data_IF_887749475415
#
_entry.id   IF_887749475415
#
_cell.length_a   1.000
_cell.length_b   1.000
_cell.length_c   1.000
_cell.angle_alpha   90.00
_cell.angle_beta   90.00
_cell.angle_gamma   90.00
#
_symmetry.space_group_name_H-M   'P 1'
#
loop_
_entity.id
_entity.type
_entity.pdbx_description
1 polymer ?
#
# COMPACT_ATOMS: atom_id res chain seq x y z
N UNK A 1 -5.22 -1.69 7.18
CA UNK A 1 -5.05 -3.04 6.37
C UNK A 1 -5.73 -3.44 5.27
N UNK A 2 -5.01 -4.43 5.02
CA UNK A 2 -6.00 -4.70 3.69
C UNK A 2 -5.63 -6.06 3.40
N UNK A 3 -6.54 -7.20 2.45
CA UNK A 3 -6.17 -8.22 2.17
C UNK A 3 -6.84 -8.71 1.08
N UNK A 4 -7.03 -10.28 0.61
CA UNK A 4 -7.52 -10.86 -0.47
C UNK A 4 -7.91 -12.06 -0.03
N UNK A 5 -9.06 -12.71 -0.85
CA UNK A 5 -9.65 -14.17 -0.51
C UNK A 5 -9.40 -14.94 -1.78
N UNK A 6 -9.37 -16.32 -1.63
CA UNK A 6 -9.21 -17.11 -2.82
C UNK A 6 -10.21 -16.77 -3.81
N UNK A 7 -11.25 -16.20 -3.59
CA UNK A 7 -12.56 -16.17 -4.54
C UNK A 7 -12.27 -14.58 -5.45
N UNK A 8 -11.03 -14.25 -5.26
CA UNK A 8 -10.54 -12.55 -5.63
C UNK A 8 -11.12 -11.32 -4.83
N UNK A 9 -11.96 -11.75 -4.07
CA UNK A 9 -12.86 -10.23 -3.23
C UNK A 9 -11.53 -9.77 -2.35
N UNK A 10 -11.48 -8.51 -2.25
CA UNK A 10 -10.73 -8.18 -1.62
C UNK A 10 -10.63 -6.46 -1.36
N UNK A 11 -10.19 -6.63 0.13
CA UNK A 11 -10.78 -5.08 0.96
C UNK A 11 -9.15 -4.14 1.49
N UNK A 12 -9.33 -2.86 1.26
CA UNK A 12 -8.23 -2.32 2.28
C UNK A 12 -9.43 -1.46 3.14
N UNK A 13 -8.61 -0.67 4.00
CA UNK A 13 -9.63 0.78 4.57
C UNK A 13 -8.41 1.94 5.00
N UNK A 14 -9.32 2.82 5.24
CA UNK A 14 -8.36 4.03 5.75
C UNK A 14 -9.57 4.51 7.11
N UNK A 15 -8.48 4.74 8.17
CA UNK A 15 -9.55 5.34 9.36
C UNK A 15 -10.27 6.26 8.67
N UNK A 16 -10.98 6.48 9.49
CA UNK A 16 -12.12 7.92 9.05
C UNK A 16 -12.25 9.26 10.55
N UNK A 17 -11.62 10.39 10.71
CA UNK A 17 -11.87 10.92 11.86
C UNK A 17 -12.93 11.94 11.75
N UNK A 18 -13.91 11.50 11.03
CA UNK A 18 -15.22 12.58 10.99
C UNK A 18 -16.27 11.79 10.75
N UNK A 19 -16.20 10.54 10.80
CA UNK A 19 -17.63 9.68 11.51
C UNK A 19 -17.85 9.55 12.53
N UNK A 20 -19.06 9.43 12.45
CA UNK A 20 -20.16 9.01 13.93
C UNK A 20 -20.02 10.22 15.20
N UNK A 21 -20.59 11.63 14.66
CA UNK A 21 -20.02 12.75 15.27
C UNK A 21 -21.46 12.51 16.21
N UNK A 22 -21.34 12.85 17.30
CA UNK A 22 -22.30 12.60 18.05
C UNK A 22 -23.13 10.87 18.69
N UNK A 23 -22.82 10.30 17.94
CA UNK A 23 -23.26 8.65 17.90
C UNK A 23 -21.77 8.11 19.08
N UNK A 24 -22.77 7.18 19.63
CA UNK A 24 -22.47 6.22 20.92
C UNK A 24 -22.50 4.86 20.12
N UNK A 25 -21.72 3.80 20.69
CA UNK A 25 -21.94 2.56 20.01
C UNK A 25 -21.06 1.54 21.48
N UNK A 26 -22.26 0.87 21.94
CA UNK A 26 -21.97 -0.62 22.94
C UNK A 26 -20.54 -1.07 22.93
N UNK A 27 -19.67 -1.49 21.61
CA UNK A 27 -19.17 -1.86 21.06
C UNK A 27 -17.39 -1.66 21.36
N UNK A 28 -16.50 -1.74 21.54
CA UNK A 28 -14.83 -1.39 21.53
C UNK A 28 -14.92 -0.51 20.36
N UNK A 29 -14.31 0.64 19.85
CA UNK A 29 -13.61 0.79 18.93
C UNK A 29 -12.72 0.28 17.74
N UNK A 30 -11.99 0.44 16.83
CA UNK A 30 -11.08 0.21 16.16
C UNK A 30 -11.40 -1.31 15.94
N UNK A 31 -12.15 -1.72 15.29
CA UNK A 31 -12.10 -3.27 14.95
C UNK A 31 -12.20 -3.34 13.49
N UNK A 32 -12.10 -2.83 12.70
CA UNK A 32 -11.38 -2.49 11.65
C UNK A 32 -11.20 -3.77 11.00
N UNK A 33 -9.93 -3.76 11.64
CA UNK A 33 -9.15 -5.39 11.01
C UNK A 33 -9.62 -6.81 11.36
N UNK A 34 -10.91 -6.93 12.61
CA UNK A 34 -11.41 -7.75 13.03
C UNK A 34 -12.63 -7.66 11.71
N UNK A 35 -13.21 -6.77 11.35
CA UNK A 35 -14.48 -6.79 10.70
C UNK A 35 -13.58 -7.27 8.98
N UNK A 36 -12.34 -6.72 8.87
CA UNK A 36 -11.81 -7.00 7.40
C UNK A 36 -11.70 -8.77 7.52
N UNK A 37 -11.18 -8.94 8.68
CA UNK A 37 -11.19 -10.91 8.42
C UNK A 37 -12.34 -11.18 8.08
N UNK A 38 -13.75 -10.77 9.29
CA UNK A 38 -14.50 -11.94 8.68
C UNK A 38 -15.30 -11.64 7.52
N UNK A 39 -15.17 -10.48 6.84
CA UNK A 39 -15.22 -10.21 5.26
C UNK A 39 -14.86 -10.82 4.42
N UNK A 40 -13.56 -11.07 4.47
CA UNK A 40 -12.95 -11.89 4.01
C UNK A 40 -13.17 -13.30 4.18
N UNK A 41 -13.34 -14.05 4.83
CA UNK A 41 -13.91 -15.34 4.86
C UNK A 41 -14.83 -15.75 4.74
N UNK A 42 -15.90 -14.61 4.33
CA UNK A 42 -17.32 -14.96 4.12
C UNK A 42 -18.24 -14.26 2.62
N UNK A 43 -17.17 -13.00 2.00
CA UNK A 43 -17.63 -12.39 0.99
C UNK A 43 -16.94 -12.51 -0.18
N UNK A 44 -18.12 -12.94 -1.24
CA UNK A 44 -16.99 -13.11 -2.74
C UNK A 44 -17.10 -12.02 -3.82
N UNK A 45 -18.18 -11.67 -3.48
CA UNK A 45 -18.11 -9.59 -4.23
C UNK A 45 -19.09 -8.79 -3.41
N UNK A 46 -19.28 -7.97 -3.90
CA UNK A 46 -20.09 -6.40 -3.27
C UNK A 46 -21.19 -6.63 -2.96
N UNK A 47 -22.26 -7.53 -3.21
CA UNK A 47 -23.24 -7.85 -2.64
C UNK A 47 -23.03 -8.55 -1.54
N UNK A 48 -22.31 -9.76 -1.59
CA UNK A 48 -22.35 -10.24 -0.14
C UNK A 48 -21.35 -8.98 1.33
N UNK A 49 -20.60 -8.21 0.61
CA UNK A 49 -20.10 -7.19 1.53
C UNK A 49 -21.21 -6.47 1.85
N UNK A 50 -22.28 -6.42 1.25
CA UNK A 50 -23.30 -4.81 1.51
C UNK A 50 -24.09 -5.58 2.44
N UNK A 51 -24.81 -6.94 2.29
CA UNK A 51 -25.48 -8.07 2.92
C UNK A 51 -24.98 -8.34 4.26
N UNK A 52 -23.37 -8.59 4.42
CA UNK A 52 -22.62 -8.77 5.72
C UNK A 52 -23.05 -7.10 6.66
N UNK A 53 -22.75 -5.84 5.96
CA UNK A 53 -22.81 -5.04 7.05
C UNK A 53 -23.86 -4.90 7.09
N UNK A 54 -25.09 -4.98 6.64
CA UNK A 54 -27.07 -4.63 6.95
C UNK A 54 -26.82 -5.77 8.11
N UNK A 55 -26.65 -7.21 8.05
CA UNK A 55 -26.57 -8.26 9.16
C UNK A 55 -26.14 -7.66 10.34
N UNK A 56 -24.74 -6.67 10.45
CA UNK A 56 -23.74 -6.46 11.44
C UNK A 56 -24.02 -5.29 11.66
N UNK A 57 -24.86 -4.43 11.64
CA UNK A 57 -25.21 -3.11 12.23
C UNK A 57 -25.01 -2.75 13.47
N UNK A 58 -24.11 -1.91 13.92
CA UNK A 58 -24.03 -1.75 15.78
C UNK A 58 -23.36 -3.08 16.03
N UNK A 59 -22.89 -3.85 15.30
CA UNK A 59 -21.94 -5.22 16.43
C UNK A 59 -20.35 -3.97 15.85
N UNK A 60 -19.96 -3.43 15.45
CA UNK A 60 -18.86 -3.28 15.23
C UNK A 60 -18.20 -1.73 15.46
N UNK A 61 -17.55 -1.54 15.98
CA UNK A 61 -17.23 -0.41 15.93
C UNK A 61 -16.04 0.74 15.28
N UNK A 62 -16.61 1.13 14.15
CA UNK A 62 -16.21 1.41 13.00
C UNK A 62 -16.05 2.97 12.20
N UNK A 63 -14.63 3.33 12.22
CA UNK A 63 -15.00 4.61 11.46
C UNK A 63 -13.60 4.62 10.42
N UNK A 64 -14.17 4.24 9.14
CA UNK A 64 -13.69 3.84 8.24
C UNK A 64 -14.08 4.16 6.93
N UNK A 65 -12.95 4.17 5.60
CA UNK A 65 -13.54 4.26 3.91
C UNK A 65 -13.24 2.71 4.02
N UNK A 66 -13.60 1.87 4.10
CA UNK A 66 -13.29 0.79 2.76
C UNK A 66 -13.00 0.66 1.63
N UNK A 67 -12.57 0.28 0.79
CA UNK A 67 -12.34 0.33 -0.20
C UNK A 67 -12.10 -1.08 -0.65
N UNK A 68 -12.93 -1.87 -1.96
CA UNK A 68 -13.33 -3.37 -2.34
C UNK A 68 -12.90 -3.32 -3.80
N UNK A 69 -12.69 -4.60 -4.15
CA UNK A 69 -13.05 -4.97 -5.60
C UNK A 69 -13.29 -6.35 -5.52
N UNK A 70 -13.78 -6.76 -5.94
CA UNK A 70 -14.30 -8.20 -6.34
C UNK A 70 -13.85 -8.82 -8.06
N UNK A 71 -13.78 -10.02 -8.05
CA UNK A 71 -13.35 -11.02 -9.66
C UNK A 71 -14.41 -10.60 -10.22
N UNK A 72 -15.78 -10.25 -10.38
CA UNK A 72 -16.77 -9.80 -11.16
C UNK A 72 -17.15 -8.66 -11.82
N UNK A 73 -15.97 -7.85 -11.19
CA UNK A 73 -15.40 -6.30 -11.84
C UNK A 73 -16.05 -5.50 -10.96
N UNK A 74 -17.04 -5.80 -9.33
CA UNK A 74 -17.40 -4.79 -8.71
C UNK A 74 -15.98 -3.98 -8.00
N UNK A 75 -15.98 -2.44 -8.15
CA UNK A 75 -14.80 -1.72 -7.12
C UNK A 75 -15.98 -0.36 -6.62
N UNK A 76 -16.14 -0.46 -5.19
CA UNK A 76 -16.64 0.82 -4.32
C UNK A 76 -15.66 1.22 -3.38
N UNK A 77 -15.83 2.42 -2.94
CA UNK A 77 -15.32 2.71 -1.28
C UNK A 77 -16.96 2.92 -0.71
N UNK A 78 -16.91 1.97 0.87
CA UNK A 78 -17.93 2.58 1.46
C UNK A 78 -17.75 2.92 2.79
N UNK A 79 -17.61 4.46 2.68
CA UNK A 79 -17.58 5.31 4.17
C UNK A 79 -18.87 4.33 5.26
N UNK A 80 -17.97 3.61 6.05
CA UNK A 80 -18.44 3.17 7.41
C UNK A 80 -18.53 3.64 8.89
N UNK A 81 -19.71 4.34 8.93
CA UNK A 81 -19.77 4.45 10.71
C UNK A 81 -20.03 3.07 11.70
N UNK A 82 -20.46 3.64 12.46
CA UNK A 82 -21.19 2.32 13.58
C UNK A 82 -22.36 1.95 13.00
N UNK A 83 -23.50 2.40 12.37
CA UNK A 83 -24.65 2.09 12.26
C UNK A 83 -25.01 2.15 10.50
N UNK A 84 -24.60 3.27 10.09
CA UNK A 84 -24.34 3.40 8.23
C UNK A 84 -23.77 3.78 7.90
N UNK A 85 -23.27 3.45 6.51
CA UNK A 85 -22.34 3.78 5.40
C UNK A 85 -23.22 4.41 3.93
N UNK A 86 -22.32 5.49 3.46
CA UNK A 86 -22.20 5.48 2.47
C UNK A 86 -21.25 4.64 1.33
N UNK A 87 -22.19 4.39 0.04
CA UNK A 87 -21.00 3.73 -1.33
C UNK A 87 -21.03 4.67 -2.22
N UNK A 88 -19.61 5.10 -2.67
CA UNK A 88 -19.18 5.40 -4.03
C UNK A 88 -18.62 4.40 -4.47
N UNK A 89 -19.60 4.13 -5.98
CA UNK A 89 -19.35 3.06 -6.85
C UNK A 89 -18.31 3.64 -8.44
N UNK A 90 -17.40 2.93 -8.18
CA UNK A 90 -16.53 3.47 -9.36
C UNK A 90 -17.01 3.36 -10.84
N UNK A 91 -18.38 2.48 -10.68
CA UNK A 91 -18.54 2.33 -12.70
C UNK A 91 -20.15 3.19 -12.67
N UNK A 92 -20.42 3.99 -11.21
CA UNK A 92 -21.47 5.34 -11.29
C UNK A 92 -20.30 6.82 -11.85
N UNK A 93 -20.85 6.84 -13.16
CA UNK A 93 -19.87 8.80 -13.66
C UNK A 93 -19.56 9.95 -13.02
N UNK A 94 -21.07 9.68 -12.25
CA UNK A 94 -20.90 10.96 -11.14
C UNK A 94 -20.43 11.08 -9.96
N UNK A 95 -19.81 9.79 -9.43
CA UNK A 95 -19.40 9.44 -8.83
C UNK A 95 -17.88 9.34 -9.02
N UNK A 96 -17.88 8.97 -9.93
CA UNK A 96 -16.07 8.51 -10.47
C UNK A 96 -16.03 8.86 -12.42
N UNK A 97 -15.96 10.16 -12.41
CA UNK A 97 -16.48 10.28 -14.02
C UNK A 97 -14.42 9.75 -14.40
N UNK A 98 -13.64 9.58 -13.42
CA UNK A 98 -12.38 9.54 -14.22
C UNK A 98 -11.78 7.83 -13.92
N UNK A 99 -12.93 7.12 -13.47
CA UNK A 99 -13.23 6.02 -13.02
C UNK A 99 -11.88 5.29 -11.82
N UNK A 100 -11.71 6.29 -11.18
CA UNK A 100 -10.84 6.32 -9.84
C UNK A 100 -11.82 6.67 -8.83
N UNK A 101 -11.14 6.40 -7.52
CA UNK A 101 -11.58 7.30 -6.25
C UNK A 101 -10.51 6.91 -5.48
N UNK A 102 -10.64 8.32 -4.69
CA UNK A 102 -8.90 8.20 -3.83
C UNK A 102 -9.56 9.05 -2.32
N UNK A 103 -9.15 7.68 -1.00
CA UNK A 103 -9.73 8.15 0.12
C UNK A 103 -8.64 8.40 0.80
N UNK A 104 -8.44 9.17 2.03
CA UNK A 104 -7.59 9.58 2.81
C UNK A 104 -8.00 9.46 4.43
N UNK A 105 -7.62 10.13 5.47
CA UNK A 105 -8.14 10.25 6.94
C UNK A 105 -8.96 10.83 7.10
N UNK A 106 -10.59 11.04 6.21
CA UNK A 106 -11.80 12.02 6.06
C UNK A 106 -12.26 11.21 5.21
N UNK A 107 -13.67 10.88 5.94
CA UNK A 107 -14.92 10.70 4.65
C UNK A 107 -15.75 11.86 3.96
N UNK A 108 -16.08 11.75 2.64
CA UNK A 108 -17.03 12.55 2.32
C UNK A 108 -18.70 12.58 2.85
N UNK A 109 -18.31 11.82 3.32
CA UNK A 109 -20.17 11.45 3.71
C UNK A 109 -20.18 11.96 5.57
N UNK A 110 -19.03 12.21 6.15
CA UNK A 110 -18.34 12.56 7.38
C UNK A 110 -18.78 14.40 7.72
N UNK A 111 -18.42 14.50 8.88
CA UNK A 111 -18.51 15.91 9.16
C UNK A 111 -17.82 16.58 8.27
N UNK A 112 -18.05 18.06 8.04
CA UNK A 112 -17.30 18.77 7.19
C UNK A 112 -16.27 19.49 7.64
N UNK A 113 -14.70 19.93 7.20
CA UNK A 113 -13.67 20.61 7.93
C UNK A 113 -13.14 19.43 8.94
N UNK A 114 -13.64 18.25 9.48
CA UNK A 114 -13.12 17.08 10.07
C UNK A 114 -12.16 16.21 9.83
N UNK A 115 -11.46 15.58 10.39
CA UNK A 115 -10.61 14.85 9.33
C UNK A 115 -9.03 14.37 9.26
N UNK A 116 -8.48 13.88 8.71
CA UNK A 116 -6.82 14.38 8.49
C UNK A 116 -6.66 13.93 6.59
N UNK A 117 -5.31 14.47 6.55
CA UNK A 117 -5.28 14.21 5.01
C UNK A 117 -5.51 15.22 4.16
N UNK A 118 -5.90 15.65 4.55
CA UNK A 118 -6.63 16.92 3.49
C UNK A 118 -5.51 16.56 2.42
N UNK A 119 -4.24 17.80 2.51
CA UNK A 119 -2.85 17.50 2.08
C UNK A 119 -2.25 16.63 1.22
N UNK A 120 -2.27 15.18 1.62
CA UNK A 120 -2.00 13.76 0.73
C UNK A 120 -3.18 13.63 0.13
N UNK A 121 -4.57 14.21 0.64
CA UNK A 121 -5.87 13.66 -0.60
C UNK A 121 -5.12 14.99 -2.14
N UNK A 122 -4.90 16.00 -1.57
CA UNK A 122 -4.95 16.82 -2.50
C UNK A 122 -3.88 16.37 -3.82
N UNK A 123 -2.69 16.00 -2.95
CA UNK A 123 -1.70 15.76 -3.91
C UNK A 123 -1.74 14.66 -4.91
N UNK A 124 -2.44 13.72 -3.79
CA UNK A 124 -2.66 12.69 -4.89
C UNK A 124 -3.87 12.45 -6.03
N UNK A 125 -4.68 13.39 -5.73
CA UNK A 125 -5.89 13.62 -6.65
C UNK A 125 -5.06 14.24 -7.95
N UNK A 126 -4.35 15.39 -7.38
CA UNK A 126 -3.71 15.89 -8.77
C UNK A 126 -2.76 14.93 -9.70
N UNK A 127 -1.88 13.97 -9.02
CA UNK A 127 -1.00 13.22 -9.61
C UNK A 127 -1.50 12.10 -10.36
N UNK A 128 -3.31 11.86 -9.58
CA UNK A 128 -3.73 11.12 -10.85
C UNK A 128 -4.59 11.66 -11.58
N UNK A 129 -4.86 12.50 -11.82
CA UNK A 129 -5.78 13.83 -13.09
C UNK A 129 -4.79 14.31 -14.15
N UNK A 130 -3.56 13.73 -13.87
CA UNK A 130 -2.43 14.08 -14.66
C UNK A 130 -2.03 13.04 -15.88
N UNK A 131 -2.56 11.48 -15.40
CA UNK A 131 -2.08 10.30 -15.98
C UNK A 131 -3.54 9.79 -17.11
N UNK A 132 -2.96 9.42 -17.75
CA UNK A 132 -3.88 8.65 -18.58
C UNK A 132 -4.18 7.27 -18.78
N UNK A 133 -3.01 6.80 -18.04
CA UNK A 133 -3.27 5.02 -17.43
C UNK A 133 -2.41 5.05 -16.36
N UNK A 134 -3.37 4.26 -15.33
CA UNK A 134 -3.35 3.91 -14.11
C UNK A 134 -2.45 2.64 -14.11
N UNK A 135 -1.23 2.57 -14.19
CA UNK A 135 -0.31 0.78 -14.92
C UNK A 135 0.40 0.99 -12.90
N UNK A 136 0.71 -0.59 -12.98
CA UNK A 136 1.50 -0.95 -11.52
C UNK A 136 2.81 0.00 -11.24
N UNK A 137 3.46 0.05 -12.26
CA UNK A 137 4.72 0.93 -12.55
C UNK A 137 4.13 2.32 -11.94
N UNK A 138 2.96 3.15 -12.28
CA UNK A 138 2.82 3.80 -11.74
C UNK A 138 1.99 4.02 -10.68
N UNK A 139 1.00 3.24 -9.97
CA UNK A 139 1.33 2.41 -8.79
C UNK A 139 2.40 2.55 -7.53
N UNK A 140 3.74 2.38 -7.98
CA UNK A 140 4.59 1.48 -7.40
C UNK A 140 5.37 2.65 -7.71
N UNK A 141 6.19 3.60 -8.29
CA UNK A 141 6.33 4.72 -8.61
C UNK A 141 6.41 5.89 -8.11
N UNK A 142 5.29 6.50 -8.79
CA UNK A 142 4.71 7.44 -8.47
C UNK A 142 3.72 7.68 -7.08
N UNK A 143 2.34 6.95 -7.18
CA UNK A 143 1.45 6.68 -6.33
C UNK A 143 2.07 6.34 -4.90
N UNK A 144 2.41 5.44 -4.77
CA UNK A 144 2.90 4.59 -2.76
C UNK A 144 3.76 5.50 -2.52
N UNK A 145 5.29 5.87 -3.69
CA UNK A 145 6.32 6.66 -2.99
C UNK A 145 6.42 7.89 -3.66
N UNK A 146 4.88 8.89 -3.21
CA UNK A 146 4.76 10.44 -3.72
C UNK A 146 5.17 10.60 -2.51
N UNK A 147 6.46 11.97 -2.99
CA UNK A 147 7.19 12.42 -2.15
C UNK A 147 7.02 14.32 -2.17
N UNK A 148 6.12 14.94 -3.00
CA UNK A 148 5.23 15.67 -2.85
C UNK A 148 4.63 16.60 -1.77
N UNK A 149 5.01 17.12 -1.48
CA UNK A 149 4.08 18.10 -0.48
C UNK A 149 2.96 18.98 -0.95
N UNK A 150 1.96 18.69 -0.60
CA UNK A 150 0.97 19.99 -1.19
C UNK A 150 0.44 21.33 -0.87
N UNK A 151 1.07 21.67 0.59
CA UNK A 151 1.02 22.67 1.44
C UNK A 151 2.07 23.28 0.71
N UNK A 152 3.19 22.86 1.08
CA UNK A 152 4.83 23.82 1.05
C UNK A 152 5.18 23.31 -0.37
N UNK A 153 4.97 22.64 -1.20
CA UNK A 153 5.59 22.49 -2.83
C UNK A 153 6.70 21.77 -2.91
N UNK A 154 6.99 21.70 -1.65
CA UNK A 154 8.19 20.79 -1.92
C UNK A 154 8.34 19.32 -3.01
N UNK A 155 8.89 18.98 -3.80
CA UNK A 155 8.97 17.50 -4.11
C UNK A 155 10.76 16.72 -4.38
N UNK A 156 10.69 16.32 -3.58
CA UNK A 156 11.83 15.55 -2.61
C UNK A 156 12.63 14.82 -3.96
N UNK A 157 11.78 14.48 -5.03
CA UNK A 157 12.05 13.43 -5.87
C UNK A 157 12.64 14.74 -7.33
N UNK A 158 11.84 15.90 -7.17
CA UNK A 158 12.23 16.95 -8.59
C UNK A 158 13.63 17.55 -7.88
N UNK A 159 13.68 17.76 -6.23
CA UNK A 159 15.11 18.81 -6.30
C UNK A 159 15.74 17.92 -5.82
N UNK A 160 16.58 16.67 -6.06
CA UNK A 160 17.26 15.74 -5.17
C UNK A 160 18.78 16.67 -5.02
N UNK A 161 19.13 16.53 -4.24
CA UNK A 161 20.21 17.00 -3.00
C UNK A 161 21.62 16.94 -3.08
N UNK A 162 22.51 17.73 -3.46
CA UNK A 162 24.15 17.33 -2.86
C UNK A 162 24.76 16.48 -2.07
N UNK A 163 25.53 15.64 -2.70
CA UNK A 163 26.16 14.83 -1.45
C UNK A 163 27.32 15.02 -0.75
N UNK A 164 27.13 16.79 -0.58
CA UNK A 164 27.92 16.93 0.28
C UNK A 164 27.45 17.03 2.07
N UNK A 165 28.77 16.04 2.47
CA UNK A 165 28.84 15.57 3.88
C UNK A 165 28.90 16.47 4.65
N UNK A 166 28.61 17.85 4.74
CA UNK A 166 29.05 18.82 4.92
C UNK A 166 27.86 19.91 5.09
N UNK A 167 26.85 19.76 4.14
CA UNK A 167 25.55 20.38 3.90
C UNK A 167 24.42 18.81 4.02
N UNK A 168 23.92 18.85 5.27
CA UNK A 168 23.15 18.20 6.03
C UNK A 168 21.83 18.70 5.87
N UNK A 169 21.14 18.95 5.03
CA UNK A 169 19.60 19.36 4.86
C UNK A 169 18.65 18.47 5.43
N UNK A 170 18.01 18.67 6.53
CA UNK A 170 16.92 17.89 7.18
C UNK A 170 15.98 18.68 6.76
N UNK A 171 14.64 17.85 6.12
CA UNK A 171 13.46 18.20 6.02
C UNK A 171 12.66 17.57 6.68
N UNK A 172 11.62 18.24 7.36
CA UNK A 172 10.17 18.26 8.18
C UNK A 172 9.49 17.23 7.26
N UNK A 173 9.26 15.68 7.59
CA UNK A 173 8.46 14.88 6.86
C UNK A 173 7.34 14.68 7.37
N UNK A 174 6.24 15.57 7.42
CA UNK A 174 4.48 15.94 7.73
C UNK A 174 4.27 15.58 6.41
N UNK A 175 2.63 15.11 6.49
CA UNK A 175 2.20 15.41 5.17
C UNK A 175 2.33 14.83 4.24
N UNK A 176 3.51 14.19 3.96
CA UNK A 176 3.80 13.31 2.97
C UNK A 176 2.75 12.00 2.15
N UNK A 177 2.50 11.80 1.24
CA UNK A 177 2.02 10.15 1.11
C UNK A 177 2.54 9.18 1.62
N UNK A 178 3.89 9.73 1.07
CA UNK A 178 4.60 8.30 2.61
C UNK A 178 5.00 8.82 3.58
N UNK A 179 4.57 8.18 4.95
CA UNK A 179 4.32 8.43 5.81
C UNK A 179 5.50 8.43 6.72
N UNK A 180 6.29 8.65 7.78
CA UNK A 180 7.62 8.24 8.58
C UNK A 180 6.69 7.03 9.08
N UNK A 181 5.48 7.13 9.70
CA UNK A 181 5.28 5.82 10.24
C UNK A 181 4.43 5.01 9.62
N UNK A 182 4.92 4.67 8.24
CA UNK A 182 4.49 3.57 7.18
C UNK A 182 5.58 1.99 7.75
N UNK A 183 4.78 1.12 7.94
CA UNK A 183 4.96 -0.02 7.59
C UNK A 183 5.16 -1.13 6.96
N UNK A 184 4.26 -0.51 5.95
CA UNK A 184 4.01 -1.54 4.71
C UNK A 184 2.88 -1.06 3.70
N UNK A 185 2.80 -1.03 2.62
CA UNK A 185 1.97 -0.91 1.76
C UNK A 185 1.90 -2.02 1.06
N UNK A 186 0.93 -2.23 -0.08
CA UNK A 186 0.32 -2.87 -0.78
C UNK A 186 -0.37 -2.73 -1.96
N UNK A 187 -0.43 -3.07 -3.09
CA UNK A 187 -1.31 -2.92 -4.29
C UNK A 187 -2.11 -3.94 -4.54
N UNK A 188 -3.11 -3.74 -4.53
CA UNK A 188 -4.23 -5.39 -5.08
C UNK A 188 -4.52 -4.66 -6.67
N UNK A 189 -3.52 -6.13 -7.21
CA UNK A 189 -4.28 -5.88 -8.36
C UNK A 189 -5.56 -6.92 -8.88
N UNK A 190 -6.36 -6.95 -8.62
CA UNK A 190 -7.60 -7.88 -9.35
C UNK A 190 -7.78 -8.31 -10.13
N UNK A 191 -8.63 -9.04 -10.98
CA UNK A 191 -8.62 -9.95 -12.26
C UNK A 191 -9.74 -9.44 -12.67
N UNK A 192 -9.99 -9.18 -14.55
CA UNK A 192 -11.02 -9.12 -14.94
C UNK A 192 -12.17 -9.98 -15.00
N UNK A 193 -13.45 -10.25 -15.48
CA UNK A 193 -14.25 -11.04 -14.63
C UNK A 193 -14.40 -12.42 -15.55
N UNK A 194 -13.71 -12.07 -16.72
CA UNK A 194 -13.38 -13.35 -17.31
C UNK A 194 -12.07 -14.34 -16.97
N UNK A 195 -11.56 -13.79 -16.09
CA UNK A 195 -10.17 -14.32 -15.85
C UNK A 195 -10.34 -14.90 -14.50
N UNK A 196 -9.05 -16.33 -14.13
CA UNK A 196 -9.56 -16.60 -12.51
C UNK A 196 -9.14 -15.92 -11.27
N UNK A 197 -9.99 -16.19 -10.10
CA UNK A 197 -9.51 -15.27 -9.22
C UNK A 197 -7.79 -15.45 -8.75
N UNK A 198 -7.43 -16.26 -8.73
CA UNK A 198 -6.22 -16.64 -8.34
C UNK A 198 -5.29 -15.99 -8.71
N UNK A 199 -5.50 -15.44 -9.80
CA UNK A 199 -4.85 -14.25 -10.23
C UNK A 199 -4.38 -13.14 -9.62
N UNK A 200 -5.72 -13.08 -8.78
CA UNK A 200 -5.01 -11.56 -7.81
C UNK A 200 -3.73 -11.74 -7.05
N UNK A 201 -3.48 -10.32 -7.14
CA UNK A 201 -2.20 -10.18 -7.41
C UNK A 201 -1.68 -9.05 -6.32
N UNK A 202 -1.27 -9.63 -4.97
CA UNK A 202 -0.73 -8.84 -4.21
C UNK A 202 0.55 -8.08 -4.64
N UNK A 203 0.98 -6.62 -4.60
CA UNK A 203 2.06 -6.40 -4.46
C UNK A 203 2.53 -5.59 -3.47
N UNK A 204 3.63 -6.63 -2.44
CA UNK A 204 3.49 -6.09 -1.15
C UNK A 204 4.85 -5.37 -0.97
N UNK A 205 4.63 -4.37 -0.69
CA UNK A 205 6.43 -3.45 0.08
C UNK A 205 6.06 -3.86 1.51
N UNK A 206 6.87 -4.96 2.31
CA UNK A 206 6.83 -5.18 3.48
C UNK A 206 7.69 -4.33 4.11
N UNK A 207 7.83 -2.95 4.79
CA UNK A 207 8.39 -1.91 5.54
C UNK A 207 8.22 -0.44 4.56
N UNK A 208 9.37 0.47 5.33
CA UNK A 208 9.01 1.85 4.58
C UNK A 208 9.11 2.04 3.33
N UNK A 209 8.41 2.45 2.38
CA UNK A 209 8.06 1.94 0.74
C UNK A 209 9.04 2.43 -0.16
N UNK A 210 10.09 3.82 0.27
CA UNK A 210 11.19 4.42 -0.28
C UNK A 210 12.25 3.53 -0.18
N UNK A 211 12.65 2.72 0.87
CA UNK A 211 13.70 2.07 0.79
C UNK A 211 13.26 -0.01 1.05
N UNK A 212 12.16 -0.26 0.44
CA UNK A 212 12.19 -1.67 0.30
C UNK A 212 11.25 -2.06 -0.96
N UNK A 213 12.32 -3.46 -1.84
CA UNK A 213 11.60 -4.12 -3.11
C UNK A 213 10.61 -3.98 -3.21
N UNK A 214 9.57 -4.18 -3.75
CA UNK A 214 7.80 -4.77 -4.13
C UNK A 214 8.37 -6.19 -4.02
N UNK A 215 7.42 -7.28 -3.29
CA UNK A 215 7.25 -8.30 -3.29
C UNK A 215 5.68 -8.99 -3.95
N UNK A 216 5.96 -9.44 -4.69
CA UNK A 216 4.52 -10.23 -5.43
C UNK A 216 4.53 -11.20 -5.03
N UNK A 217 3.20 -11.20 -4.81
CA UNK A 217 2.51 -12.51 -3.73
C UNK A 217 0.98 -12.90 -4.17
N UNK A 218 0.43 -13.92 -3.96
CA UNK A 218 -0.77 -14.42 -4.83
C UNK A 218 -1.39 -15.65 -3.49
N UNK A 219 -2.51 -15.10 -3.19
CA UNK A 219 -3.29 -15.90 -1.82
C UNK A 219 -3.22 -17.52 -2.07
N UNK A 220 -3.03 -17.77 -3.38
CA UNK A 220 -2.63 -19.64 -3.34
C UNK A 220 -1.40 -19.52 -2.93
N UNK A 221 -0.35 -18.75 -3.00
CA UNK A 221 1.05 -18.89 -2.59
C UNK A 221 1.36 -19.23 -0.95
N UNK A 222 -0.10 -19.06 -0.35
CA UNK A 222 0.50 -19.11 1.15
C UNK A 222 1.09 -20.03 1.53
N UNK A 223 1.09 -21.18 0.86
CA UNK A 223 2.13 -22.46 1.22
C UNK A 223 3.74 -21.97 1.00
N UNK A 224 4.35 -21.27 -0.04
CA UNK A 224 5.31 -20.99 -0.82
C UNK A 224 5.87 -19.78 -0.79
N UNK A 225 5.41 -18.98 0.40
CA UNK A 225 5.69 -17.49 0.79
C UNK A 225 7.13 -17.51 0.59
N UNK A 226 7.99 -16.93 -0.02
CA UNK A 226 9.54 -16.23 0.29
C UNK A 226 9.58 -15.74 1.92
N UNK A 227 10.88 -16.75 2.48
CA UNK A 227 11.22 -16.79 3.74
C UNK A 227 11.79 -15.56 4.35
N UNK A 228 11.63 -14.80 3.26
CA UNK A 228 12.32 -12.86 3.79
C UNK A 228 10.96 -12.03 3.82
N UNK A 229 9.51 -12.62 3.90
CA UNK A 229 8.67 -12.33 4.60
C UNK A 229 7.55 -12.79 5.51
N UNK A 230 8.43 -13.57 6.03
CA UNK A 230 7.80 -14.86 7.20
C UNK A 230 8.58 -14.44 8.51
N UNK A 231 7.91 -13.63 9.38
CA UNK A 231 8.51 -13.76 11.04
C UNK A 231 8.89 -14.98 11.25
N UNK A 232 9.84 -15.22 12.15
CA UNK A 232 9.71 -16.36 12.81
C UNK A 232 10.30 -16.05 14.45
N UNK A 233 10.11 -16.93 15.27
CA UNK A 233 9.84 -16.49 16.89
C UNK A 233 9.76 -14.74 17.40
N UNK A 234 8.97 -14.63 16.74
CA UNK A 234 8.59 -12.92 17.31
C UNK A 234 9.63 -12.23 16.64
N UNK A 235 10.34 -12.68 16.00
CA UNK A 235 11.27 -11.21 15.09
C UNK A 235 10.70 -11.06 13.62
N UNK A 236 11.29 -9.60 13.72
CA UNK A 236 10.86 -9.22 12.30
C UNK A 236 10.98 -9.84 11.14
N UNK A 237 10.36 -10.15 9.98
CA UNK A 237 10.61 -10.96 8.80
C UNK A 237 11.98 -10.21 7.75
N UNK A 238 12.87 -11.16 7.52
CA UNK A 238 13.95 -10.52 7.58
C UNK A 238 13.87 -9.03 6.61
N UNK A 239 13.02 -9.18 5.29
CA UNK A 239 12.75 -8.11 4.59
C UNK A 239 12.61 -6.74 5.17
N UNK A 240 11.99 -6.74 6.27
CA UNK A 240 11.09 -5.72 7.35
C UNK A 240 12.13 -5.24 8.00
N UNK A 241 13.28 -6.34 8.81
CA UNK A 241 14.35 -6.27 9.33
C UNK A 241 15.86 -4.82 8.47
N UNK A 242 15.65 -5.13 7.66
CA UNK A 242 16.52 -4.62 6.63
C UNK A 242 15.89 -3.07 6.07
N UNK A 243 14.51 -3.09 5.30
CA UNK A 243 13.91 -1.73 5.30
C UNK A 243 14.17 -1.04 6.56
N UNK A 244 13.80 -1.45 7.78
CA UNK A 244 14.22 -0.69 9.26
C UNK A 244 15.85 0.04 9.27
N UNK A 245 16.74 -1.07 9.31
CA UNK A 245 18.20 -0.60 8.78
C UNK A 245 17.86 0.57 7.59
N UNK A 246 17.89 0.20 6.71
CA UNK A 246 17.64 1.52 5.92
C UNK A 246 16.80 2.79 5.52
N UNK A 247 16.00 2.95 6.70
CA UNK A 247 15.04 3.82 7.25
C UNK A 247 15.61 4.60 8.29
N UNK A 248 16.61 3.77 9.32
CA UNK A 248 17.90 4.54 10.19
C UNK A 248 18.14 5.35 9.55
N UNK A 249 18.77 5.26 8.19
CA UNK A 249 20.01 6.20 7.47
C UNK A 249 19.11 7.09 7.19
N UNK A 250 17.80 7.32 7.02
CA UNK A 250 17.05 8.09 6.17
C UNK A 250 16.88 8.87 7.68
N UNK A 251 16.22 8.62 8.73
CA UNK A 251 16.09 9.25 9.68
C UNK A 251 16.99 9.13 11.01
N UNK A 252 18.50 9.42 11.15
CA UNK A 252 19.72 9.01 11.76
C UNK A 252 19.19 10.09 13.55
N UNK A 253 17.74 10.98 13.39
CA UNK A 253 18.12 11.56 14.70
C UNK A 253 16.85 11.14 15.36
N UNK A 254 17.12 9.96 16.68
CA UNK A 254 16.28 9.62 17.61
C UNK A 254 15.43 9.85 18.28
N UNK A 255 16.07 11.72 18.78
CA UNK A 255 16.13 11.80 20.04
C UNK A 255 14.92 13.15 19.78
N UNK A 256 14.33 13.21 20.73
CA UNK A 256 12.77 14.22 20.44
C UNK A 256 11.77 14.62 19.31
N UNK A 257 11.67 15.16 18.88
CA UNK A 257 10.91 15.79 17.21
C UNK A 257 12.03 15.26 16.17
N UNK A 258 13.75 15.22 16.49
CA UNK A 258 14.98 15.41 15.48
C UNK A 258 14.12 14.08 14.97
N UNK A 259 13.66 13.07 15.10
CA UNK A 259 13.13 11.66 14.68
C UNK A 259 12.09 11.98 13.18
N UNK A 260 11.35 13.34 13.20
CA UNK A 260 10.38 13.53 12.13
C UNK A 260 11.37 13.84 10.82
N UNK A 261 12.50 14.49 10.89
CA UNK A 261 12.98 14.76 10.28
C UNK A 261 14.02 13.99 8.92
N UNK A 262 13.68 14.02 7.74
CA UNK A 262 14.49 13.31 6.81
C UNK A 262 15.71 13.70 6.41
N UNK A 263 16.93 13.27 6.68
CA UNK A 263 17.97 12.87 5.47
C UNK A 263 17.89 13.38 4.18
N UNK A 264 17.59 13.87 3.51
CA UNK A 264 17.21 13.89 2.42
C UNK A 264 18.23 13.42 1.36
N UNK A 265 18.85 13.77 1.31
CA UNK A 265 20.59 13.25 0.57
C UNK A 265 20.81 11.80 0.53
N UNK A 266 19.83 10.87 1.84
CA UNK A 266 19.92 9.50 1.85
C UNK A 266 18.82 9.01 0.92
N UNK A 267 18.07 9.53 1.01
CA UNK A 267 16.66 9.14 0.22
C UNK A 267 17.00 9.18 -1.62
N UNK A 268 17.31 10.42 -1.75
CA UNK A 268 17.29 10.92 -3.03
C UNK A 268 18.78 11.95 -3.45
N UNK A 269 19.96 11.60 -3.96
CA UNK A 269 20.50 12.91 -3.94
C UNK A 269 21.34 13.02 -5.81
N UNK A 270 21.43 13.66 -6.21
CA UNK A 270 22.42 14.17 -7.28
C UNK A 270 23.03 12.93 -7.81
N UNK A 271 23.90 12.90 -7.54
CA UNK A 271 24.96 11.55 -7.82
C UNK A 271 24.18 10.14 -8.15
N UNK A 272 22.67 10.38 -7.62
CA UNK A 272 21.71 8.83 -8.04
C UNK A 272 22.30 7.25 -7.08
N UNK A 273 22.72 7.88 -5.85
CA UNK A 273 23.38 6.94 -5.18
C UNK A 273 22.54 6.96 -3.61
N UNK A 274 21.06 7.90 -3.39
CA UNK A 274 20.30 7.71 -2.82
C UNK A 274 19.20 6.81 -2.49
N UNK A 275 18.80 5.92 -1.59
CA UNK A 275 18.29 4.65 -1.88
C UNK A 275 16.91 4.33 -2.33
N UNK A 276 16.21 5.43 -2.81
CA UNK A 276 15.55 5.11 -3.41
C UNK A 276 15.44 5.16 -4.74
N UNK A 277 16.72 5.77 -5.02
CA UNK A 277 17.38 6.12 -6.66
C UNK A 277 17.96 4.70 -7.21
N UNK A 278 18.66 3.70 -6.14
CA UNK A 278 19.20 2.78 -5.88
C UNK A 278 17.88 1.39 -6.29
N UNK A 279 16.29 1.49 -5.58
CA UNK A 279 15.58 1.08 -5.36
C UNK A 279 14.68 0.67 -6.39
N UNK A 280 14.68 1.46 -7.03
CA UNK A 280 13.47 2.29 -8.25
C UNK A 280 13.69 0.99 -9.40
N UNK A 281 15.34 1.21 -10.05
CA UNK A 281 15.79 0.26 -11.00
C UNK A 281 15.40 -0.89 -10.71
N UNK A 282 16.11 -1.35 -9.39
CA UNK A 282 15.88 -2.73 -9.39
C UNK A 282 14.53 -3.51 -9.39
N UNK A 283 13.80 -3.00 -9.26
CA UNK A 283 12.35 -2.76 -8.73
C UNK A 283 11.60 -3.15 -10.22
N UNK A 284 12.15 -2.30 -11.40
CA UNK A 284 11.59 -2.95 -12.32
C UNK A 284 11.46 -4.32 -12.91
N UNK A 285 12.62 -5.22 -12.49
CA UNK A 285 13.24 -6.42 -13.04
C UNK A 285 11.97 -7.53 -12.46
N UNK A 286 11.63 -6.86 -10.96
CA UNK A 286 10.97 -7.75 -9.83
C UNK A 286 9.29 -7.41 -11.23
N UNK A 287 9.34 -6.23 -11.09
CA UNK A 287 7.58 -6.17 -12.11
C UNK A 287 7.72 -6.27 -13.55
N UNK A 288 8.92 -6.26 -14.07
CA UNK A 288 9.15 -6.81 -15.53
C UNK A 288 8.85 -8.48 -15.51
N UNK A 289 9.48 -9.13 -14.76
CA UNK A 289 9.18 -10.99 -14.26
C UNK A 289 7.92 -11.38 -14.10
N UNK A 290 7.27 -10.56 -13.54
CA UNK A 290 6.12 -10.76 -12.57
C UNK A 290 4.82 -10.42 -13.61
N UNK A 291 4.91 -9.52 -14.65
CA UNK A 291 3.72 -9.62 -15.11
C UNK A 291 4.08 -10.23 -16.62
N UNK A 292 5.32 -10.72 -16.53
CA UNK A 292 5.72 -11.88 -17.67
C UNK A 292 5.35 -13.12 -17.40
N UNK A 293 5.40 -13.57 -16.23
CA UNK A 293 4.77 -14.48 -15.40
C UNK A 293 3.12 -14.64 -15.14
N UNK A 294 2.32 -13.22 -14.86
CA UNK A 294 0.85 -13.20 -14.99
C UNK A 294 0.22 -13.64 -16.58
N UNK A 295 1.24 -13.03 -17.53
CA UNK A 295 0.14 -13.43 -18.60
C UNK A 295 0.88 -14.77 -19.07
N UNK A 296 1.41 -15.58 -18.76
CA UNK A 296 1.80 -17.02 -19.17
C UNK A 296 0.70 -17.71 -18.46
N UNK A 297 0.59 -17.09 -17.22
CA UNK A 297 -0.56 -18.19 -16.45
C UNK A 297 -1.89 -17.83 -16.69
N UNK A 298 -2.60 -16.70 -17.61
CA UNK A 298 -3.66 -16.01 -18.16
C UNK A 298 -3.97 -17.24 -19.19
N UNK A 299 -2.72 -17.14 -20.01
CA UNK A 299 -2.59 -18.38 -21.21
C UNK A 299 -2.77 -19.63 -21.00
N UNK A 300 -2.08 -20.10 -19.66
CA UNK A 300 -1.64 -21.58 -19.69
C UNK A 300 -2.07 -22.18 -18.45
N UNK A 301 -2.80 -21.52 -17.72
CA UNK A 301 -3.36 -21.48 -16.12
C UNK A 301 -2.08 -21.57 -14.81
N UNK A 302 -2.19 -21.08 -14.27
CA UNK A 302 -1.75 -21.00 -12.73
C UNK A 302 -0.77 -22.48 -12.59
N UNK A 303 0.22 -22.34 -12.40
CA UNK A 303 1.25 -23.63 -11.73
C UNK A 303 2.08 -23.06 -11.12
N UNK A 304 2.44 -24.37 -9.58
CA UNK A 304 2.91 -24.25 -8.27
C UNK A 304 4.18 -24.65 -8.58
N UNK A 305 4.62 -25.07 -9.53
CA UNK A 305 6.04 -25.36 -9.88
C UNK A 305 6.73 -24.07 -10.63
N UNK A 306 5.90 -23.03 -11.42
CA UNK A 306 6.38 -21.56 -11.88
C UNK A 306 6.57 -20.82 -10.89
N UNK A 307 5.43 -20.39 -9.79
CA UNK A 307 5.53 -19.79 -8.44
C UNK A 307 6.84 -20.35 -7.83
N UNK A 308 7.28 -21.73 -7.54
CA UNK A 308 8.14 -22.12 -6.63
C UNK A 308 9.75 -21.24 -6.89
N UNK A 309 9.69 -21.39 -8.23
CA UNK A 309 10.60 -20.98 -9.07
C UNK A 309 10.69 -19.53 -9.33
N UNK A 310 10.07 -18.63 -9.25
CA UNK A 310 9.68 -17.36 -9.26
C UNK A 310 10.05 -16.76 -7.74
N UNK A 311 9.66 -17.46 -6.54
CA UNK A 311 9.81 -17.18 -5.38
C UNK A 311 11.48 -17.09 -5.16
N UNK A 312 11.94 -18.26 -5.56
CA UNK A 312 13.36 -18.85 -5.38
C UNK A 312 14.26 -17.89 -5.90
N UNK A 313 13.82 -17.01 -7.48
CA UNK A 313 14.48 -16.47 -7.87
C UNK A 313 14.72 -14.59 -7.11
N UNK A 314 13.13 -14.41 -6.60
CA UNK A 314 13.29 -13.17 -6.31
C UNK A 314 13.54 -12.95 -5.11
N UNK A 315 13.86 -14.28 -3.91
CA UNK A 315 14.64 -13.86 -2.74
C UNK A 315 15.64 -13.90 -2.85
N UNK A 316 16.77 -14.94 -4.05
CA UNK A 316 17.88 -14.84 -4.34
C UNK A 316 18.26 -13.14 -4.92
N UNK A 317 17.28 -12.75 -5.54
CA UNK A 317 17.54 -11.33 -5.97
C UNK A 317 17.43 -10.34 -5.16
N UNK A 318 16.33 -10.27 -4.67
CA UNK A 318 16.68 -9.36 -3.32
C UNK A 318 17.78 -9.58 -2.25
N UNK A 319 18.15 -10.42 -2.06
CA UNK A 319 18.71 -10.75 -0.98
C UNK A 319 20.46 -10.53 -1.39
N UNK A 320 20.95 -10.59 -2.98
CA UNK A 320 22.21 -9.91 -3.68
C UNK A 320 22.20 -8.37 -3.86
N UNK A 321 20.70 -7.80 -4.19
CA UNK A 321 20.23 -6.38 -4.08
C UNK A 321 20.50 -5.64 -2.63
N UNK A 322 20.48 -6.27 -2.20
CA UNK A 322 20.05 -5.52 -0.75
C UNK A 322 21.98 -5.41 -0.57
N UNK A 323 22.55 -6.71 -0.83
CA UNK A 323 23.84 -6.80 0.21
C UNK A 323 24.59 -6.03 -0.98
N UNK A 324 24.48 -5.83 -2.06
CA UNK A 324 25.55 -5.49 -3.15
C UNK A 324 25.41 -3.22 -2.91
N UNK A 325 23.79 -3.26 -2.91
CA UNK A 325 23.99 -2.06 -2.85
C UNK A 325 23.80 -1.04 -2.01
N UNK A 326 23.85 -1.79 -0.02
CA UNK A 326 23.49 -1.37 0.86
C UNK A 326 24.80 -2.11 1.98
N UNK A 327 25.54 -3.25 1.97
CA UNK A 327 25.99 -4.04 2.68
C UNK A 327 25.14 -4.53 4.13
N UNK A 328 24.35 -4.30 3.18
CA UNK A 328 22.69 -5.07 4.11
C UNK A 328 22.08 -6.99 4.19
N UNK A 329 22.91 -7.63 4.69
CA UNK A 329 22.28 -9.00 4.77
C UNK A 329 20.33 -8.83 4.97
N UNK A 330 19.81 -9.96 4.08
CA UNK A 330 18.89 -10.32 4.75
C UNK A 330 18.86 -11.78 5.19
N UNK A 331 18.67 -11.70 6.92
CA UNK A 331 19.15 -13.39 7.20
C UNK A 331 17.99 -14.07 7.00
N UNK A 332 18.10 -15.73 6.73
CA UNK A 332 16.46 -16.07 7.20
C UNK A 332 16.25 -16.48 7.99
#
# INVERSE_FOLDING_TARGET
WMGSNSVGFSIMNTASYNLNEGQVCDVPDDQEGLFMRAVLEVCADLNDFENFMAKSEGRWGLAANFGVIDAKGGAAYYEKGYYDYSKYDVTDSDVAPDGYLIRTNFSFSGTEDQGYGFIRHGVTSELFQNQETISIEFMLEAATRNLKHGLVGNDLRATPKPVDLNDRQFVAFEDYVVRRASASTMIIQGVLPSEAPELTTLWTILGWQPVTLVTPVWVRSAAFLPQMLISKNGADAPLNAAALELKRHCFPIERGNGKDYLLHSKLTNESGEGILDLVLPAEHSIVKKTIKLQNKWRKKGHRDTDLKKFNKWLEAYVHEFYQEAFEVTIDE
#
